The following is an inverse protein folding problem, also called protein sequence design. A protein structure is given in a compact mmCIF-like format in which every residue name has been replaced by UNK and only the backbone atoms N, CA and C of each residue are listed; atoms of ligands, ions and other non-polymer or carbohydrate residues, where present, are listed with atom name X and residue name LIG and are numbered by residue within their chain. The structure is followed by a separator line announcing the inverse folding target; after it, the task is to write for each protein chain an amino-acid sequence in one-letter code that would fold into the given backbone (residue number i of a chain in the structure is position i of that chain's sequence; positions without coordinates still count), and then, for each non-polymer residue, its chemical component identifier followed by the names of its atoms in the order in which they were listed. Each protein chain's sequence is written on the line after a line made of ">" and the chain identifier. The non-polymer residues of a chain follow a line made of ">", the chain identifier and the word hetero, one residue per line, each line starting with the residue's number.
data_IF_605797396140
#
_entry.id   IF_605797396140
#
_cell.length_a   1.000
_cell.length_b   1.000
_cell.length_c   1.000
_cell.angle_alpha   90.00
_cell.angle_beta   90.00
_cell.angle_gamma   90.00
#
_symmetry.space_group_name_H-M   'P 1'
#
loop_
_entity.id
_entity.type
_entity.pdbx_description
1 polymer ?
#
# COMPACT_ATOMS: atom_id res chain seq x y z
N UNK A 1 11.47 12.45 32.16
CA UNK A 1 10.84 13.35 31.86
C UNK A 1 11.65 14.31 30.67
N UNK A 2 12.79 14.52 30.56
CA UNK A 2 13.41 15.42 30.07
C UNK A 2 13.79 14.65 28.51
N UNK A 3 13.94 13.37 28.50
CA UNK A 3 14.80 12.28 27.31
C UNK A 3 13.18 11.89 26.38
N UNK A 4 11.88 12.11 26.99
CA UNK A 4 10.58 11.91 26.42
C UNK A 4 10.29 13.23 26.13
N UNK A 5 10.83 14.41 26.40
CA UNK A 5 10.37 15.70 26.26
C UNK A 5 10.94 16.13 24.43
N UNK A 6 12.46 15.67 24.71
CA UNK A 6 13.84 15.73 23.44
C UNK A 6 12.99 14.93 22.51
N UNK A 7 12.46 13.58 22.51
CA UNK A 7 11.93 12.93 21.79
C UNK A 7 10.68 13.27 20.60
N UNK A 8 9.81 14.17 21.51
CA UNK A 8 8.47 14.48 21.00
C UNK A 8 9.15 15.51 20.07
N UNK A 9 9.94 16.53 20.62
CA UNK A 9 10.48 17.28 20.22
C UNK A 9 10.78 16.86 18.73
N UNK A 10 11.82 16.23 18.62
CA UNK A 10 12.57 15.70 17.57
C UNK A 10 11.64 15.39 16.87
N UNK A 11 10.53 14.50 17.07
CA UNK A 11 9.71 13.83 16.46
C UNK A 11 8.60 15.05 15.09
N UNK A 12 8.40 16.23 16.17
CA UNK A 12 7.87 17.48 16.08
C UNK A 12 8.40 18.23 14.61
N UNK A 13 10.02 18.03 15.01
CA UNK A 13 10.82 19.13 14.19
C UNK A 13 11.05 18.37 12.51
N UNK A 14 11.01 16.85 12.89
CA UNK A 14 11.65 15.79 11.60
C UNK A 14 10.19 15.60 11.06
N UNK A 15 9.09 15.54 11.47
CA UNK A 15 7.75 15.74 10.64
C UNK A 15 7.70 16.92 9.98
N UNK A 16 7.80 18.08 10.45
CA UNK A 16 7.31 19.56 9.79
C UNK A 16 8.52 19.65 8.44
N UNK A 17 10.04 18.98 8.80
CA UNK A 17 10.84 18.74 7.67
C UNK A 17 10.50 17.84 6.54
N UNK A 18 10.15 16.24 6.56
CA UNK A 18 9.50 15.87 5.71
C UNK A 18 8.58 16.58 4.63
N UNK A 19 7.51 16.94 6.13
CA UNK A 19 6.29 17.65 4.91
C UNK A 19 6.50 19.30 3.96
N UNK A 20 8.18 19.42 4.60
CA UNK A 20 8.49 20.42 3.66
C UNK A 20 8.88 20.22 2.21
N UNK A 21 10.16 18.73 2.76
CA UNK A 21 10.70 18.13 1.03
C UNK A 21 9.83 17.48 0.67
N UNK A 22 8.51 16.94 1.08
CA UNK A 22 7.15 16.14 0.46
C UNK A 22 6.63 17.29 0.67
N UNK A 23 6.08 17.84 -0.44
CA UNK A 23 5.06 18.86 -0.37
C UNK A 23 3.41 18.20 -0.66
N UNK A 24 2.50 18.17 -0.12
CA UNK A 24 0.93 17.89 -0.39
C UNK A 24 0.84 18.00 -2.19
N UNK A 25 0.20 16.77 -2.72
CA UNK A 25 0.15 18.13 -4.20
C UNK A 25 -1.63 16.81 -4.38
N UNK A 26 -2.34 16.93 -5.37
CA UNK A 26 -3.39 16.52 -5.66
C UNK A 26 -4.23 17.21 -4.76
N UNK A 27 -5.52 16.15 -4.68
CA UNK A 27 -6.65 16.53 -4.19
C UNK A 27 -7.16 16.00 -2.68
N UNK A 28 -8.14 16.37 -1.85
CA UNK A 28 -8.72 15.60 -1.31
C UNK A 28 -9.83 14.98 -1.01
N UNK A 29 -10.54 13.86 -0.79
CA UNK A 29 -11.97 13.28 -0.60
C UNK A 29 -12.30 12.98 0.77
N UNK A 30 -12.99 13.55 1.18
CA UNK A 30 -14.21 12.97 2.66
C UNK A 30 -14.72 11.97 2.07
N UNK A 31 -15.03 10.63 2.71
CA UNK A 31 -15.33 9.32 2.79
C UNK A 31 -15.40 9.00 3.84
N UNK A 32 -16.34 7.70 4.31
CA UNK A 32 -16.64 7.63 5.20
C UNK A 32 -15.55 6.52 5.93
N UNK A 33 -15.18 7.23 7.23
CA UNK A 33 -14.22 7.32 8.00
C UNK A 33 -12.88 7.37 7.49
N UNK A 34 -12.37 8.59 6.47
CA UNK A 34 -11.56 8.81 6.34
C UNK A 34 -11.54 10.35 5.50
N UNK A 35 -10.39 10.73 5.25
CA UNK A 35 -10.33 12.02 4.62
C UNK A 35 -9.02 11.74 3.66
N UNK A 36 -9.10 10.97 2.36
CA UNK A 36 -8.44 10.52 1.43
C UNK A 36 -7.15 12.00 0.32
N UNK A 37 -6.48 11.52 0.20
CA UNK A 37 -5.55 12.30 -0.40
C UNK A 37 -5.07 11.56 -1.72
N UNK A 38 -5.32 11.97 -2.93
CA UNK A 38 -5.55 11.98 -4.08
C UNK A 38 -5.08 12.20 -5.31
N UNK A 39 -4.23 11.71 -6.03
CA UNK A 39 -3.87 12.39 -7.21
C UNK A 39 -4.20 11.68 -8.63
N UNK A 40 -5.61 12.52 -9.75
CA UNK A 40 -6.15 12.07 -10.86
C UNK A 40 -5.38 12.76 -11.60
N UNK A 41 -4.87 12.00 -12.61
CA UNK A 41 -4.35 12.17 -14.12
C UNK A 41 -4.78 11.22 -15.13
N UNK A 42 -4.75 11.99 -16.82
CA UNK A 42 -5.25 11.24 -17.52
C UNK A 42 -6.57 11.31 -17.45
N UNK A 43 -7.54 10.29 -18.58
CA UNK A 43 -9.14 10.59 -19.14
C UNK A 43 -9.43 9.14 -19.51
N UNK A 44 -10.48 8.58 -19.55
CA UNK A 44 -10.87 7.36 -20.31
C UNK A 44 -11.25 6.31 -18.84
N UNK A 45 -11.14 5.12 -19.54
CA UNK A 45 -10.90 3.88 -18.22
C UNK A 45 -10.44 4.02 -17.18
N UNK A 46 -11.23 4.31 -15.86
CA UNK A 46 -10.20 4.39 -14.24
C UNK A 46 -9.49 2.91 -14.56
N UNK A 47 -8.34 3.61 -13.45
CA UNK A 47 -7.65 2.60 -13.16
C UNK A 47 -6.78 3.53 -11.59
N UNK A 48 -7.31 2.69 -10.55
CA UNK A 48 -7.30 2.98 -8.67
C UNK A 48 -5.78 2.12 -8.66
N UNK A 49 -4.66 3.00 -8.19
CA UNK A 49 -3.33 2.70 -7.68
C UNK A 49 -3.60 2.91 -6.41
N UNK A 50 -2.95 1.15 -5.60
CA UNK A 50 -2.67 1.28 -3.88
C UNK A 50 -1.41 0.99 -3.59
N UNK A 51 -0.65 1.98 -2.74
CA UNK A 51 0.28 1.80 -2.05
C UNK A 51 0.38 0.57 -0.98
N UNK A 52 1.61 0.20 -0.90
CA UNK A 52 1.85 -1.09 0.32
C UNK A 52 1.92 -0.08 1.55
N UNK A 53 3.08 -1.12 2.55
CA UNK A 53 2.77 -0.72 3.88
C UNK A 53 3.66 0.23 4.35
N UNK A 54 3.66 0.69 4.80
CA UNK A 54 4.59 2.69 4.80
C UNK A 54 4.97 3.23 3.86
N UNK A 55 4.45 3.03 2.85
CA UNK A 55 4.44 3.90 1.73
C UNK A 55 3.13 4.72 1.37
N UNK A 56 3.28 5.15 0.14
CA UNK A 56 2.07 6.01 -0.23
C UNK A 56 2.15 6.56 -1.67
N UNK A 57 1.45 6.99 -2.37
CA UNK A 57 1.21 7.32 -3.43
C UNK A 57 2.17 7.71 -4.89
N UNK A 58 2.87 8.08 -4.28
CA UNK A 58 4.40 8.91 -4.94
C UNK A 58 5.07 7.04 -5.39
N UNK A 59 5.27 6.16 -4.80
CA UNK A 59 5.77 5.16 -5.16
C UNK A 59 5.13 4.64 -6.57
N UNK A 60 4.21 4.95 -7.04
CA UNK A 60 3.71 4.88 -8.69
C UNK A 60 4.13 6.14 -9.44
N UNK A 61 5.06 7.19 -9.40
CA UNK A 61 5.59 7.91 -9.35
C UNK A 61 7.06 7.79 -10.44
N UNK A 62 7.10 6.57 -10.14
CA UNK A 62 8.34 6.61 -11.29
C UNK A 62 7.93 6.41 -12.64
N UNK A 63 7.35 6.73 -12.83
CA UNK A 63 6.77 6.32 -14.43
C UNK A 63 5.66 4.95 -14.71
N UNK A 64 4.89 4.49 -13.74
CA UNK A 64 3.91 3.65 -13.76
C UNK A 64 3.00 4.79 -13.91
N UNK A 65 2.54 5.94 -13.27
CA UNK A 65 1.34 6.47 -13.37
C UNK A 65 1.58 6.98 -14.72
N UNK A 66 2.44 7.92 -15.31
CA UNK A 66 2.71 8.74 -16.53
C UNK A 66 2.15 7.93 -17.66
N UNK A 67 2.77 6.79 -17.42
CA UNK A 67 2.68 5.53 -18.78
C UNK A 67 1.46 5.09 -19.06
N UNK A 68 0.47 5.04 -17.87
CA UNK A 68 -0.65 4.73 -17.86
C UNK A 68 -1.98 5.98 -18.40
N UNK A 69 -1.49 7.18 -17.48
CA UNK A 69 -2.21 8.04 -17.89
C UNK A 69 -2.43 8.76 -19.22
N UNK A 70 -1.73 8.19 -20.11
CA UNK A 70 -1.50 8.34 -21.84
C UNK A 70 -2.89 7.90 -22.26
N UNK A 71 -3.39 6.71 -21.75
CA UNK A 71 -4.64 6.03 -22.02
C UNK A 71 -5.96 5.77 -21.11
N UNK A 72 -5.53 6.21 -19.86
CA UNK A 72 -6.46 5.89 -18.76
C UNK A 72 -6.71 6.42 -17.83
N UNK A 73 -7.69 6.92 -17.22
CA UNK A 73 -7.75 7.90 -16.05
C UNK A 73 -7.18 6.92 -14.85
N UNK A 74 -6.51 7.84 -14.57
CA UNK A 74 -5.24 7.07 -13.47
C UNK A 74 -5.33 8.00 -11.78
N UNK A 75 -6.36 7.30 -11.25
CA UNK A 75 -6.49 7.23 -9.77
C UNK A 75 -5.41 7.12 -8.49
N UNK A 76 -4.29 7.89 -8.30
CA UNK A 76 -3.58 7.28 -7.42
C UNK A 76 -3.72 7.77 -5.51
N UNK A 77 -4.01 6.88 -4.51
CA UNK A 77 -4.06 6.88 -3.84
C UNK A 77 -3.67 6.75 -2.22
N UNK A 78 -3.55 7.92 -1.47
CA UNK A 78 -3.10 7.75 -0.16
C UNK A 78 -3.65 6.75 0.33
N UNK A 79 -3.72 5.72 1.27
CA UNK A 79 -4.42 4.77 2.11
C UNK A 79 -4.70 5.65 3.61
N UNK A 80 -5.58 5.19 4.20
CA UNK A 80 -6.12 5.97 5.23
C UNK A 80 -4.43 5.98 6.17
N UNK A 81 -4.14 6.65 6.79
CA UNK A 81 -3.02 6.75 7.64
C UNK A 81 -1.45 7.04 6.94
N UNK A 82 -1.68 7.07 6.12
CA UNK A 82 -0.27 6.87 4.63
C UNK A 82 -0.68 8.22 4.16
N UNK A 83 0.62 8.71 3.74
CA UNK A 83 0.58 9.77 2.95
C UNK A 83 0.12 11.28 2.98
N UNK A 84 -0.59 11.90 3.00
CA UNK A 84 -1.68 12.83 3.24
C UNK A 84 -2.90 12.54 3.70
N UNK A 85 -3.13 11.55 3.62
CA UNK A 85 -4.69 10.72 4.23
C UNK A 85 -4.48 10.20 5.27
N UNK A 86 -5.56 11.09 5.88
CA UNK A 86 -6.51 10.35 7.81
C UNK A 86 -7.22 9.95 7.57
N UNK A 87 -6.89 9.30 8.84
CA UNK A 87 -8.51 8.75 9.29
C UNK A 87 -9.45 9.22 10.01
N UNK A 88 -10.68 9.64 10.07
CA UNK A 88 -11.47 10.57 10.50
C UNK A 88 -11.94 9.69 12.33
N UNK A 89 -11.55 8.43 12.24
CA UNK A 89 -11.67 7.55 13.70
C UNK A 89 -10.82 6.68 14.43
N UNK A 90 -10.82 5.51 14.14
CA UNK A 90 -9.86 4.65 14.45
C UNK A 90 -9.10 3.99 13.23
N UNK A 91 -8.10 3.69 13.05
CA UNK A 91 -6.95 3.53 11.63
C UNK A 91 -7.90 1.70 11.38
N UNK A 92 -8.02 2.14 10.27
CA UNK A 92 -8.77 0.70 9.72
C UNK A 92 -7.57 -0.73 9.43
N UNK A 93 -8.50 -1.56 9.59
CA UNK A 93 -7.22 -2.75 9.28
C UNK A 93 -7.70 -2.81 7.97
N UNK A 94 -7.30 -4.19 7.17
CA UNK A 94 -7.38 -4.35 5.92
C UNK A 94 -8.59 -4.37 5.30
N UNK A 95 -9.86 -5.25 5.73
CA UNK A 95 -11.28 -4.98 5.23
C UNK A 95 -11.96 -3.41 5.99
N UNK A 96 -11.60 -2.47 6.55
CA UNK A 96 -11.72 -1.42 6.99
C UNK A 96 -11.52 -0.67 6.02
N UNK A 97 -10.16 -0.48 5.14
CA UNK A 97 -9.50 0.04 4.51
C UNK A 97 -10.31 -0.24 3.07
N UNK A 98 -10.37 -2.25 2.52
CA UNK A 98 -11.61 -2.14 1.58
C UNK A 98 -12.67 -1.45 1.19
N UNK A 99 -13.60 -1.51 2.77
CA UNK A 99 -14.60 -0.61 2.59
C UNK A 99 -14.71 0.81 2.14
N UNK A 100 -13.36 1.34 2.50
CA UNK A 100 -12.88 3.01 2.05
C UNK A 100 -12.81 3.17 0.75
N UNK A 101 -12.04 2.26 0.09
CA UNK A 101 -11.21 2.16 -1.39
C UNK A 101 -12.67 2.18 -1.97
N UNK A 102 -13.63 0.93 -1.59
CA UNK A 102 -15.09 1.05 -2.79
C UNK A 102 -15.71 2.33 -2.24
N UNK A 103 -15.69 2.82 -1.02
CA UNK A 103 -16.89 4.13 -0.89
C UNK A 103 -15.91 5.30 -1.89
N UNK A 104 -14.41 5.36 -2.35
CA UNK A 104 -14.11 6.95 -2.53
C UNK A 104 -14.46 6.18 -4.42
N UNK A 105 -14.46 5.08 -4.65
CA UNK A 105 -14.76 4.60 -5.97
C UNK A 105 -15.99 5.16 -6.42
N UNK A 106 -16.75 4.86 -5.62
CA UNK A 106 -18.98 5.13 -5.60
C UNK A 106 -18.64 6.87 -5.62
N UNK A 107 -18.14 7.88 -4.62
CA UNK A 107 -18.21 8.85 -4.40
C UNK A 107 -17.12 9.69 -5.94
N UNK A 108 -16.42 9.05 -6.59
CA UNK A 108 -15.54 9.44 -7.66
C UNK A 108 -15.77 9.05 -8.59
N UNK A 109 -17.52 8.58 -8.48
CA UNK A 109 -18.28 7.85 -9.74
C UNK A 109 -17.28 7.49 -10.80
N UNK A 110 -16.41 6.25 -10.44
CA UNK A 110 -15.91 5.65 -11.66
C UNK A 110 -16.37 4.41 -11.83
N UNK A 111 -16.39 4.15 -12.56
CA UNK A 111 -17.54 3.14 -13.67
C UNK A 111 -16.34 1.76 -13.61
N UNK A 112 -16.70 1.04 -12.15
CA UNK A 112 -16.15 -0.32 -12.19
C UNK A 112 -14.49 -0.24 -12.92
N UNK A 113 -13.61 1.02 -12.20
CA UNK A 113 -12.15 0.91 -11.96
C UNK A 113 -11.22 -0.65 -12.43
N UNK A 114 -10.29 -0.79 -12.82
CA UNK A 114 -9.10 -1.60 -12.70
C UNK A 114 -8.70 -1.00 -11.39
N UNK A 115 -8.61 -2.19 -9.95
CA UNK A 115 -8.21 -2.02 -8.92
C UNK A 115 -6.45 -2.59 -9.07
N UNK A 116 -5.54 -1.52 -8.77
CA UNK A 116 -4.01 -2.45 -8.69
C UNK A 116 -3.88 -1.87 -7.01
N UNK A 117 -3.33 -3.17 -6.46
CA UNK A 117 -2.54 -3.01 -5.12
C UNK A 117 -0.83 -3.84 -5.26
N UNK A 118 -0.26 -2.90 -4.94
CA UNK A 118 1.36 -3.49 -4.72
C UNK A 118 1.03 -3.76 -3.24
N UNK A 119 2.00 -5.19 -2.70
CA UNK A 119 1.98 -5.47 -1.21
C UNK A 119 1.26 -5.22 -0.03
N UNK A 120 1.23 -5.01 0.33
CA UNK A 120 0.43 -5.61 1.25
C UNK A 120 -1.07 -4.63 0.67
N UNK A 121 -1.30 -3.89 0.44
CA UNK A 121 -2.59 -3.58 -0.55
C UNK A 121 -3.27 -4.45 -1.53
N UNK A 122 -2.11 -5.47 -1.95
CA UNK A 122 -2.94 -6.69 -2.59
C UNK A 122 -3.76 -7.54 -1.65
N UNK A 123 -3.96 -7.16 -0.50
CA UNK A 123 -4.74 -7.94 0.17
C UNK A 123 -6.00 -7.40 0.63
N UNK A 124 -5.45 -5.79 0.68
CA UNK A 124 -6.77 -4.80 0.51
C UNK A 124 -7.52 -4.79 -1.19
N UNK A 125 -7.08 -4.79 -1.92
CA UNK A 125 -7.84 -4.82 -3.36
C UNK A 125 -8.41 -6.05 -3.55
N UNK A 126 -7.78 -7.55 -2.82
CA UNK A 126 -8.64 -8.59 -2.30
C UNK A 126 -9.84 -8.65 -1.80
N UNK A 127 -9.71 -7.99 -0.41
CA UNK A 127 -10.96 -7.73 0.39
C UNK A 127 -11.83 -6.63 -0.19
N UNK A 128 -11.62 -6.07 -1.17
CA UNK A 128 -12.88 -5.08 -2.00
C UNK A 128 -13.36 -6.09 -2.85
N UNK A 129 -12.52 -7.08 -3.76
CA UNK A 129 -13.11 -7.89 -4.44
C UNK A 129 -14.29 -9.10 -4.24
N UNK A 130 -14.10 -9.32 -2.72
CA UNK A 130 -14.44 -10.48 -2.12
C UNK A 130 -15.45 -10.08 -1.60
N UNK A 131 -15.21 -8.15 -0.84
CA UNK A 131 -16.95 -7.64 -0.22
C UNK A 131 -17.58 -6.66 -1.04
N UNK A 132 -16.80 -6.13 -2.23
CA UNK A 132 -17.33 -5.39 -2.69
C UNK A 132 -17.26 -5.44 -4.34
N UNK A 133 -17.77 -6.95 -4.90
CA UNK A 133 -17.49 -7.06 -5.96
C UNK A 133 -17.65 -6.39 -7.15
N UNK A 134 -18.86 -5.76 -6.84
CA UNK A 134 -19.79 -4.93 -8.14
C UNK A 134 -18.63 -3.28 -8.22
N UNK A 135 -17.78 -2.83 -7.56
CA UNK A 135 -17.32 -1.66 -7.61
C UNK A 135 -16.16 -1.55 -8.65
N UNK A 136 -15.33 -2.81 -8.85
CA UNK A 136 -14.30 -3.06 -9.53
C UNK A 136 -14.69 -3.73 -11.05
N UNK A 137 -13.72 -3.76 -12.31
CA UNK A 137 -13.78 -5.07 -13.14
C UNK A 137 -12.89 -5.66 -12.99
N UNK A 138 -11.92 -5.83 -12.01
CA UNK A 138 -10.75 -6.97 -11.74
C UNK A 138 -9.98 -5.92 -11.24
N UNK A 139 -8.51 -7.14 -10.39
CA UNK A 139 -7.79 -6.72 -9.97
C UNK A 139 -6.50 -6.86 -11.02
N UNK A 140 -5.42 -5.88 -10.66
CA UNK A 140 -4.06 -6.52 -11.42
C UNK A 140 -2.98 -5.90 -9.73
N UNK A 141 -2.39 -6.90 -9.85
CA UNK A 141 -1.52 -7.24 -7.88
C UNK A 141 -0.01 -7.26 -8.31
N UNK A 142 0.60 -5.99 -8.01
CA UNK A 142 1.67 -6.19 -8.14
C UNK A 142 2.95 -6.69 -6.53
N UNK A 143 3.66 -7.48 -6.59
CA UNK A 143 4.29 -8.30 -5.86
C UNK A 143 2.86 -8.57 -4.29
N UNK A 144 1.81 -8.54 -4.27
CA UNK A 144 1.22 -8.55 -3.58
C UNK A 144 1.28 -9.49 -2.13
N UNK A 145 0.59 -9.05 -0.91
CA UNK A 145 0.41 -10.21 0.22
C UNK A 145 -1.01 -10.72 0.03
N UNK A 146 -1.49 -12.17 -0.06
CA UNK A 146 -2.54 -13.00 -0.68
C UNK A 146 -2.75 -13.44 0.89
N UNK A 147 -1.60 -14.17 1.53
CA UNK A 147 -1.91 -15.03 2.59
C UNK A 147 -1.74 -14.40 4.34
N UNK A 148 -2.36 -15.10 5.12
CA UNK A 148 -1.68 -14.80 6.44
C UNK A 148 -0.25 -14.87 6.61
N UNK A 149 0.37 -13.89 7.38
CA UNK A 149 1.59 -14.04 8.06
C UNK A 149 1.76 -15.23 8.72
N UNK A 150 2.99 -16.16 8.43
CA UNK A 150 3.35 -17.38 9.00
C UNK A 150 3.87 -17.16 10.35
N UNK A 151 4.83 -16.20 10.62
CA UNK A 151 5.61 -15.50 11.43
C UNK A 151 5.81 -14.04 11.57
N UNK A 152 6.20 -13.78 12.90
CA UNK A 152 6.65 -11.90 12.76
C UNK A 152 7.60 -12.01 14.13
N UNK A 153 8.58 -11.52 14.15
CA UNK A 153 9.08 -11.28 15.00
C UNK A 153 8.70 -10.23 16.00
N UNK A 154 9.13 -11.19 17.42
CA UNK A 154 8.81 -11.30 18.55
C UNK A 154 8.78 -9.63 19.40
N UNK A 155 9.67 -8.89 19.47
CA UNK A 155 9.70 -7.19 19.27
C UNK A 155 8.44 -6.29 18.41
N UNK A 156 8.13 -6.78 16.96
CA UNK A 156 7.26 -6.53 15.88
C UNK A 156 6.16 -7.04 16.53
N UNK A 157 6.10 -7.98 17.01
CA UNK A 157 4.32 -8.41 17.68
C UNK A 157 4.42 -8.26 18.55
N UNK A 158 5.06 -7.60 20.16
CA UNK A 158 4.83 -6.92 21.00
C UNK A 158 4.21 -5.37 20.50
N UNK A 159 5.31 -4.78 19.96
CA UNK A 159 4.56 -3.21 19.53
C UNK A 159 3.27 -3.50 18.94
N UNK A 160 2.91 -4.56 18.13
CA UNK A 160 1.53 -4.68 17.64
C UNK A 160 0.22 -5.37 18.45
N UNK A 161 0.88 -5.42 19.24
CA UNK A 161 -0.22 -6.09 20.85
C UNK A 161 -0.28 -5.17 21.51
N UNK A 162 0.52 -3.88 21.42
CA UNK A 162 0.25 -2.75 22.53
C UNK A 162 -1.50 -2.18 22.32
N UNK A 163 -1.98 -1.79 23.49
CA UNK A 163 -3.09 -1.29 23.03
C UNK A 163 -2.98 0.39 22.78
N UNK A 164 -3.65 0.60 21.85
CA UNK A 164 -4.39 2.02 20.95
C UNK A 164 -2.93 3.21 21.58
N UNK A 165 -3.41 3.57 23.07
CA UNK A 165 -2.78 4.49 23.34
C UNK A 165 -0.89 4.23 23.51
N UNK A 166 -0.31 2.98 23.85
CA UNK A 166 0.64 2.35 23.81
C UNK A 166 1.07 2.63 22.17
N UNK A 167 0.59 1.72 21.13
CA UNK A 167 0.99 2.82 19.69
C UNK A 167 1.21 3.71 19.16
N UNK A 168 0.66 5.09 19.77
CA UNK A 168 0.32 6.25 19.72
C UNK A 168 1.70 6.99 20.36
N UNK A 169 1.65 6.22 21.75
CA UNK A 169 2.94 7.28 22.22
C UNK A 169 4.31 6.28 21.70
N UNK A 170 4.19 5.27 21.55
CA UNK A 170 5.59 4.26 20.67
C UNK A 170 5.64 5.42 19.42
N UNK A 171 4.23 5.56 18.42
CA UNK A 171 4.97 6.12 17.27
C UNK A 171 4.95 8.13 17.30
N UNK A 172 4.76 8.16 18.46
CA UNK A 172 5.23 9.87 18.28
C UNK A 172 6.50 10.07 19.09
N UNK A 173 7.19 9.17 19.55
CA UNK A 173 8.32 9.38 20.88
C UNK A 173 9.13 8.41 20.41
N UNK A 174 9.61 6.89 20.13
CA UNK A 174 10.52 6.30 19.18
C UNK A 174 9.90 5.69 17.89
N UNK A 175 9.05 5.69 17.45
CA UNK A 175 8.18 5.45 15.82
C UNK A 175 9.48 6.17 14.75
N UNK A 176 9.31 7.61 15.05
CA UNK A 176 10.07 8.31 14.14
C UNK A 176 11.46 8.34 14.07
N UNK A 177 11.81 8.57 15.19
CA UNK A 177 13.20 8.55 15.54
C UNK A 177 13.91 7.17 15.22
N UNK A 178 13.26 6.26 15.50
CA UNK A 178 13.50 4.67 15.13
C UNK A 178 13.70 4.53 13.49
N UNK A 179 12.75 4.69 12.64
CA UNK A 179 12.23 4.82 11.31
C UNK A 179 13.24 5.07 10.75
N UNK A 180 13.87 6.75 10.99
CA UNK A 180 14.94 7.68 10.24
C UNK A 180 16.09 6.61 10.60
N UNK A 181 16.66 6.22 11.77
CA UNK A 181 18.04 5.75 11.93
C UNK A 181 18.01 4.37 11.33
N UNK A 182 16.86 3.46 11.36
CA UNK A 182 16.86 2.25 9.99
C UNK A 182 16.23 2.72 9.01
N UNK A 183 16.36 3.69 8.52
CA UNK A 183 15.74 4.43 6.99
C UNK A 183 16.82 3.33 5.78
N UNK A 184 17.61 3.70 5.58
CA UNK A 184 19.04 2.92 4.75
C UNK A 184 18.68 1.23 4.58
N UNK A 185 18.80 0.67 6.04
CA UNK A 185 18.95 -0.47 5.97
C UNK A 185 17.84 -1.01 5.93
N UNK A 186 16.40 -0.44 6.01
CA UNK A 186 14.62 -0.81 5.85
C UNK A 186 14.49 -1.15 4.12
N UNK A 187 14.76 0.33 3.85
CA UNK A 187 14.61 -0.10 2.30
C UNK A 187 15.82 -0.41 1.40
N UNK A 188 16.82 -0.95 1.73
CA UNK A 188 18.10 -1.41 1.20
C UNK A 188 17.21 -2.43 1.28
N UNK A 189 16.55 -3.64 2.37
CA UNK A 189 16.27 -4.70 2.46
C UNK A 189 14.99 -4.86 1.38
N UNK A 190 13.92 -3.97 1.64
CA UNK A 190 13.32 -3.69 0.95
C UNK A 190 13.33 -3.96 -0.58
N UNK A 191 14.18 -3.20 -0.68
CA UNK A 191 13.87 -2.90 -2.99
C UNK A 191 15.32 -4.08 -2.96
N UNK A 192 16.32 -4.73 -2.19
CA UNK A 192 16.91 -6.00 -2.54
C UNK A 192 16.24 -6.74 -3.80
N UNK A 193 16.89 -7.58 -4.69
CA UNK A 193 18.73 -7.38 -5.02
C UNK A 193 18.25 -5.35 -5.74
N UNK A 194 17.39 -4.92 -6.26
CA UNK A 194 17.74 -3.18 -6.57
C UNK A 194 17.81 -2.37 -5.51
N UNK A 195 18.71 -1.64 -6.27
CA UNK A 195 19.44 -0.13 -5.36
C UNK A 195 18.13 0.49 -5.04
N UNK A 196 18.04 0.87 -3.94
CA UNK A 196 16.79 1.54 -3.68
C UNK A 196 17.68 3.40 -4.26
N UNK A 197 16.18 4.07 -5.25
CA UNK A 197 16.85 5.46 -5.71
C UNK A 197 17.42 6.43 -4.67
N UNK A 198 18.45 7.07 -5.55
CA UNK A 198 18.73 8.64 -4.28
C UNK A 198 18.15 9.47 -4.19
N UNK A 199 16.95 9.76 -5.22
CA UNK A 199 15.52 10.35 -4.13
C UNK A 199 14.32 9.87 -3.70
N UNK A 200 14.60 8.64 -3.26
CA UNK A 200 13.45 7.52 -2.92
C UNK A 200 12.52 8.51 -1.78
N UNK A 201 13.55 8.96 -1.08
CA UNK A 201 12.91 9.77 0.38
C UNK A 201 12.04 10.57 -0.02
N UNK A 202 12.28 11.64 -0.78
CA UNK A 202 11.51 12.88 -1.49
C UNK A 202 10.28 12.78 -2.65
N UNK A 203 11.11 12.45 -4.17
CA UNK A 203 10.16 11.92 -5.43
C UNK A 203 9.49 10.47 -4.80
N UNK A 204 10.05 9.38 -4.37
CA UNK A 204 9.44 8.23 -4.08
C UNK A 204 8.04 8.39 -2.62
N UNK A 205 8.77 9.07 -1.87
CA UNK A 205 7.84 10.13 -0.72
C UNK A 205 8.17 8.70 0.49
N UNK A 206 9.24 8.28 0.46
CA UNK A 206 9.55 7.57 1.15
C UNK A 206 9.63 7.44 2.52
N UNK A 207 10.51 9.20 2.68
CA UNK A 207 10.09 9.85 4.21
C UNK A 207 8.87 10.01 5.09
N UNK A 208 7.55 10.14 3.67
CA UNK A 208 6.16 10.32 4.74
C UNK A 208 5.80 8.97 5.33
N UNK A 209 6.94 7.62 5.17
CA UNK A 209 7.02 6.82 6.08
C UNK A 209 7.23 6.86 7.16
N UNK A 210 8.16 8.04 7.49
CA UNK A 210 8.73 7.88 8.84
C UNK A 210 7.84 8.91 10.28
N UNK A 211 6.67 9.40 9.58
CA UNK A 211 5.72 10.17 10.71
C UNK A 211 4.99 9.48 11.44
N UNK A 212 4.79 9.96 12.29
CA UNK A 212 4.05 8.79 13.52
C UNK A 212 2.79 8.87 13.44
N UNK A 213 2.00 9.15 12.49
CA UNK A 213 0.72 8.82 11.60
C UNK A 213 0.93 7.60 10.90
N UNK A 214 2.11 7.81 10.24
CA UNK A 214 2.33 6.44 8.99
C UNK A 214 2.83 5.29 9.82
N UNK A 215 3.70 5.51 10.71
CA UNK A 215 4.41 4.76 11.99
C UNK A 215 2.92 3.84 12.21
N UNK A 216 2.14 4.36 12.69
CA UNK A 216 0.99 4.08 13.77
C UNK A 216 -0.06 3.18 13.13
N UNK A 217 -0.27 3.60 11.23
CA UNK A 217 -1.27 2.78 10.68
C UNK A 217 -0.60 1.84 10.07
N UNK A 218 0.79 1.62 10.23
CA UNK A 218 1.33 0.24 9.55
C UNK A 218 1.59 -0.28 10.64
N UNK A 219 1.49 -0.26 12.07
CA UNK A 219 1.18 -1.11 12.99
C UNK A 219 -0.49 -2.04 13.53
N UNK A 220 -0.92 -0.95 12.60
CA UNK A 220 -2.54 -1.29 12.94
C UNK A 220 -3.11 -2.19 11.54
N UNK A 221 -2.48 -1.83 10.90
CA UNK A 221 -2.58 -2.76 9.40
C UNK A 221 -2.05 -4.24 9.73
N UNK A 222 -0.21 -4.05 10.15
CA UNK A 222 -0.07 -5.70 10.62
C UNK A 222 -0.62 -6.66 11.98
N UNK A 223 -1.25 -5.38 12.70
CA UNK A 223 -2.12 -6.42 13.66
C UNK A 223 -3.59 -7.08 13.02
N UNK A 224 -4.05 -6.09 11.95
CA UNK A 224 -5.18 -6.92 11.68
C UNK A 224 -4.82 -8.06 10.02
N UNK A 225 -3.60 -7.68 10.12
CA UNK A 225 -3.18 -8.85 8.93
C UNK A 225 -3.78 -10.29 8.79
N UNK A 226 -3.26 -11.15 10.34
CA UNK A 226 -3.55 -12.21 10.03
C UNK A 226 -5.20 -12.70 10.00
N UNK A 227 -6.08 -12.07 10.74
CA UNK A 227 -8.02 -11.98 10.92
C UNK A 227 -8.13 -12.16 9.59
N UNK A 228 -8.05 -10.73 8.97
CA UNK A 228 -8.64 -10.26 7.78
C UNK A 228 -7.55 -10.84 6.47
N UNK A 229 -7.16 -11.20 6.47
CA UNK A 229 -6.44 -12.52 5.36
C UNK A 229 -6.81 -13.90 5.69
N UNK A 230 -6.82 -14.14 6.47
CA UNK A 230 -7.89 -15.73 7.09
C UNK A 230 -9.59 -15.66 6.44
N UNK A 231 -10.06 -14.18 6.87
CA UNK A 231 -11.20 -14.17 5.80
C UNK A 231 -11.56 -14.22 4.44
N UNK A 232 -10.61 -13.34 3.89
CA UNK A 232 -10.48 -12.76 2.85
C UNK A 232 -10.00 -14.09 1.82
N UNK A 233 -8.81 -15.51 2.21
CA UNK A 233 -8.78 -16.30 1.88
C UNK A 233 -9.65 -17.58 1.49
N UNK A 234 -10.49 -17.57 2.70
CA UNK A 234 -11.92 -18.55 2.70
C UNK A 234 -12.52 -17.82 1.25
N UNK A 235 -12.77 -17.09 0.59
CA UNK A 235 -13.43 -16.58 -0.10
C UNK A 235 -12.84 -16.51 -1.91
N UNK A 236 -11.61 -16.59 -2.06
CA UNK A 236 -10.94 -17.29 -2.61
C UNK A 236 -11.72 -17.72 -4.10
N UNK A 237 -12.01 -18.84 -3.58
CA UNK A 237 -13.04 -19.78 -4.63
C UNK A 237 -14.27 -18.92 -4.82
N UNK A 238 -14.71 -17.93 -4.30
CA UNK A 238 -15.96 -17.53 -4.95
C UNK A 238 -15.87 -16.69 -5.93
N UNK A 239 -14.30 -15.91 -5.56
CA UNK A 239 -14.20 -14.74 -6.78
C UNK A 239 -14.77 -15.17 -8.19
N UNK A 240 -15.25 -14.36 -8.87
CA UNK A 240 -15.39 -14.32 -10.42
C UNK A 240 -14.98 -13.26 -11.41
N UNK A 241 -14.18 -12.08 -10.48
CA UNK A 241 -13.47 -11.03 -11.46
C UNK A 241 -11.87 -11.54 -11.74
N UNK A 242 -11.67 -11.04 -12.44
CA UNK A 242 -10.34 -11.08 -13.36
C UNK A 242 -9.18 -11.11 -12.02
N UNK A 243 -8.12 -11.97 -12.21
CA UNK A 243 -7.24 -11.41 -10.77
C UNK A 243 -6.20 -11.44 -11.73
N UNK A 244 -4.85 -10.60 -11.88
CA UNK A 244 -3.64 -11.39 -12.15
C UNK A 244 -2.41 -10.70 -11.39
N UNK A 245 -1.42 -11.45 -11.20
CA UNK A 245 0.02 -11.35 -10.14
C UNK A 245 0.90 -11.15 -11.13
N UNK A 246 1.86 -10.33 -10.60
CA UNK A 246 2.82 -9.87 -10.93
C UNK A 246 4.07 -9.93 -9.70
N UNK A 247 4.71 -11.14 -10.11
CA UNK A 247 5.86 -10.92 -9.20
C UNK A 247 7.29 -10.60 -9.30
N UNK A 248 8.32 -9.87 -8.86
CA UNK A 248 9.64 -10.04 -8.97
C UNK A 248 10.55 -11.05 -8.54
N UNK A 249 11.76 -11.82 -9.48
CA UNK A 249 11.67 -13.44 -9.53
C UNK A 249 12.61 -13.32 -7.83
N UNK A 250 13.50 -12.06 -7.76
CA UNK A 250 14.25 -12.33 -6.07
C UNK A 250 13.25 -11.29 -5.24
N UNK A 251 12.45 -11.21 -5.20
CA UNK A 251 11.14 -11.10 -4.19
C UNK A 251 11.53 -11.50 -3.28
N UNK A 252 12.53 -10.87 -1.67
CA UNK A 252 13.02 -11.12 -0.68
C UNK A 252 12.10 -10.79 0.44
N UNK A 253 10.43 -10.28 0.26
CA UNK A 253 9.44 -9.49 0.88
C UNK A 253 8.71 -10.45 1.20
N UNK A 254 7.51 -10.93 0.09
CA UNK A 254 6.73 -11.50 0.02
C UNK A 254 7.32 -12.58 -1.06
N UNK A 255 7.41 -13.74 -0.67
CA UNK A 255 7.77 -15.06 -1.06
C UNK A 255 6.39 -15.41 -2.08
N UNK A 256 6.41 -15.60 -3.73
CA UNK A 256 6.38 -15.74 -4.71
C UNK A 256 5.53 -16.98 -4.86
N UNK A 257 6.36 -18.25 -4.54
CA UNK A 257 5.15 -19.28 -4.07
C UNK A 257 4.30 -19.89 -2.95
N UNK A 258 4.43 -19.03 -2.03
CA UNK A 258 3.82 -18.82 -0.77
C UNK A 258 2.24 -17.45 -1.04
N UNK A 259 2.48 -16.51 -1.69
CA UNK A 259 1.88 -15.62 -1.98
C UNK A 259 1.13 -15.68 -3.38
N UNK A 260 1.99 -15.88 -4.30
CA UNK A 260 1.67 -16.45 -6.08
C UNK A 260 1.28 -17.44 -6.04
N UNK A 261 1.83 -18.28 -6.34
CA UNK A 261 1.17 -19.91 -6.45
C UNK A 261 0.33 -19.80 -5.77
N UNK A 262 -0.28 -19.84 -4.50
CA UNK A 262 -1.37 -20.03 -3.50
C UNK A 262 -2.16 -19.60 -3.95
N UNK A 263 -2.08 -18.34 -4.30
CA UNK A 263 -3.29 -17.72 -4.77
C UNK A 263 -4.09 -17.86 -5.88
N UNK A 264 -3.36 -18.27 -6.83
CA UNK A 264 -3.28 -19.01 -8.53
C UNK A 264 -4.55 -20.03 -8.31
N UNK A 265 -3.69 -20.92 -7.35
CA UNK A 265 -4.23 -22.17 -6.86
C UNK A 265 -5.77 -21.78 -6.49
N UNK A 266 -6.24 -21.20 -5.36
CA UNK A 266 -7.04 -20.77 -4.42
C UNK A 266 -8.02 -19.97 -5.76
N UNK A 267 -7.88 -18.95 -6.13
CA UNK A 267 -8.67 -17.71 -6.98
C UNK A 267 -8.96 -18.28 -8.90
N UNK A 268 -10.22 -18.84 -8.89
CA UNK A 268 -10.62 -19.08 -10.32
C UNK A 268 -10.31 -18.47 -11.44
N UNK A 269 -9.29 -19.16 -12.28
CA UNK A 269 -9.09 -18.30 -13.50
C UNK A 269 -8.10 -17.23 -13.19
N UNK A 270 -7.71 -17.31 -12.07
CA UNK A 270 -6.35 -16.14 -11.51
C UNK A 270 -5.15 -16.14 -12.57
N UNK A 271 -4.47 -15.87 -12.24
CA UNK A 271 -3.05 -15.82 -13.55
C UNK A 271 -1.46 -15.03 -12.46
N UNK A 272 -0.56 -15.47 -12.75
CA UNK A 272 0.73 -15.34 -12.18
C UNK A 272 1.86 -15.21 -12.94
N UNK A 273 2.36 -13.96 -13.41
CA UNK A 273 3.31 -13.13 -14.33
C UNK A 273 4.46 -13.38 -13.33
N UNK A 274 5.76 -13.41 -13.73
CA UNK A 274 7.18 -13.28 -13.29
C UNK A 274 7.76 -12.40 -13.91
N UNK A 275 8.48 -11.17 -13.34
CA UNK A 275 9.81 -9.95 -14.30
C UNK A 275 10.86 -10.53 -13.15
N UNK A 276 11.86 -9.96 -13.72
CA UNK A 276 12.97 -9.49 -13.09
C UNK A 276 12.81 -8.54 -11.87
N UNK A 277 13.62 -9.04 -11.20
CA UNK A 277 13.84 -7.65 -9.70
C UNK A 277 12.99 -8.33 -8.60
N UNK A 278 13.12 -7.10 -7.38
CA UNK A 278 12.54 -7.30 -6.17
C UNK A 278 11.36 -7.37 -5.76
N UNK A 279 11.12 -6.59 -4.52
CA UNK A 279 9.48 -6.20 -4.33
C UNK A 279 9.17 -4.82 -4.79
N UNK A 280 9.70 -3.91 -4.81
CA UNK A 280 9.76 -2.44 -4.95
C UNK A 280 9.39 -2.01 -6.91
N UNK A 281 8.79 -3.21 -7.38
CA UNK A 281 8.31 -3.30 -8.62
C UNK A 281 7.92 -1.93 -9.31
N UNK A 282 6.90 -1.52 -8.48
CA UNK A 282 6.62 0.32 -9.03
C UNK A 282 7.83 0.83 -9.09
N UNK A 283 8.80 1.11 -8.36
CA UNK A 283 10.10 2.13 -8.16
C UNK A 283 10.83 1.74 -8.85
N UNK A 284 11.49 0.25 -9.20
CA UNK A 284 12.80 0.01 -9.96
C UNK A 284 12.29 -0.65 -10.80
N UNK A 285 10.95 -0.81 -11.50
CA UNK A 285 10.55 -1.83 -12.87
C UNK A 285 9.12 -1.48 -13.15
N UNK A 286 9.73 0.41 -13.35
CA UNK A 286 8.13 0.87 -13.57
C UNK A 286 6.96 0.78 -15.03
N UNK A 287 8.20 0.29 -15.83
CA UNK A 287 7.77 -0.17 -17.33
C UNK A 287 7.07 -1.32 -17.29
N UNK A 288 8.01 -2.98 -16.82
CA UNK A 288 7.16 -3.95 -16.36
C UNK A 288 6.11 -3.43 -15.60
N UNK A 289 5.77 -3.37 -14.53
CA UNK A 289 4.74 -2.44 -13.87
C UNK A 289 3.44 -2.13 -14.69
N UNK A 290 3.76 -0.97 -15.09
CA UNK A 290 2.78 -0.10 -16.48
C UNK A 290 2.31 -1.11 -17.12
N UNK A 291 3.21 -1.98 -17.95
CA UNK A 291 3.04 -3.01 -18.80
C UNK A 291 1.77 -4.03 -18.44
N UNK A 292 2.32 -4.74 -17.47
CA UNK A 292 1.43 -5.42 -17.02
C UNK A 292 -0.14 -4.89 -16.69
N UNK A 293 -0.08 -3.69 -15.85
CA UNK A 293 -1.61 -2.98 -16.00
C UNK A 293 -2.20 -2.87 -16.79
N UNK A 294 -1.50 -2.30 -17.82
CA UNK A 294 -1.73 -2.07 -19.08
C UNK A 294 -3.04 -3.29 -19.88
N UNK A 295 -1.49 -3.99 -20.05
CA UNK A 295 -2.46 -5.77 -20.27
C UNK A 295 -3.78 -6.18 -19.53
N UNK A 296 -3.80 -5.80 -18.21
CA UNK A 296 -4.74 -6.17 -17.67
C UNK A 296 -6.09 -5.32 -17.84
N UNK A 297 -5.74 -4.05 -17.67
CA UNK A 297 -6.57 -2.92 -18.29
C UNK A 297 -7.54 -3.55 -19.07
N UNK A 298 -7.04 -3.82 -20.58
CA UNK A 298 -7.38 -3.93 -21.96
C UNK A 298 -8.15 -5.60 -22.12
N UNK A 299 -7.98 -5.90 -20.88
CA UNK A 299 -8.78 -7.61 -21.21
C UNK A 299 -10.41 -7.30 -20.37
N UNK A 300 -10.27 -6.18 -19.87
CA UNK A 300 -11.82 -6.33 -19.14
C UNK A 300 -12.93 -5.09 -19.69
#
# INVERSE_FOLDING_TARGET
>A
VAALGGAALYTRIATKRIEREVPVDGAFLDVAGARLHYVDRGTGTPIVLLHGLGAQLRNFSYGVADALASDFRVILVDRPGSGYSVSTGSQPGILGQAAIVAALIEQLELQRPLLVGHSLAGAIALGVATHHPDSISGLALLAPVTQPPQSMPAPLASAIKAARIGRTLFANLLGTPLSRATYGLRWGKIFAPDPVPADFATRGGGALGDRPVSVNAALVELASANEDLIAIVRLYGSLKLSVALLYGREDQVVDPAIDGERAVAAIPGATLEMTDGGHMLPVAHPQASARFIRECAERM
#
